data_IF_704674989137
#
_entry.id   IF_704674989137
#
_cell.length_a   1.000
_cell.length_b   1.000
_cell.length_c   1.000
_cell.angle_alpha   90.00
_cell.angle_beta   90.00
_cell.angle_gamma   90.00
#
_symmetry.space_group_name_H-M   'P 1'
#
loop_
_entity.id
_entity.type
_entity.pdbx_description
1 polymer ?
#
# COMPACT_ATOMS: atom_id res chain seq x y z
N UNK A 1 6.27 -3.33 3.28
CA UNK A 1 7.60 -2.10 3.54
C UNK A 1 6.98 -0.98 2.70
N UNK A 2 7.29 0.05 3.76
CA UNK A 2 7.02 1.59 2.47
C UNK A 2 8.16 2.05 1.90
N UNK A 3 7.64 1.99 0.41
CA UNK A 3 8.77 2.71 -0.39
C UNK A 3 9.11 4.00 -0.13
N UNK A 4 10.15 3.99 -0.21
CA UNK A 4 10.54 5.58 0.45
C UNK A 4 12.11 5.96 -0.52
N UNK A 5 11.77 7.06 -1.37
CA UNK A 5 12.54 7.63 -2.24
C UNK A 5 14.36 7.97 -1.40
N UNK A 6 15.11 7.44 -1.64
CA UNK A 6 16.37 6.91 -1.32
C UNK A 6 17.07 8.43 -1.05
N UNK A 7 16.66 9.32 -1.95
CA UNK A 7 17.28 10.66 -2.28
C UNK A 7 17.17 11.58 -1.19
N UNK A 8 15.64 11.75 -1.26
CA UNK A 8 15.06 12.91 -0.49
C UNK A 8 14.33 12.27 0.98
N UNK A 9 14.37 10.91 1.43
CA UNK A 9 14.03 10.25 2.32
C UNK A 9 12.39 10.41 2.46
N UNK A 10 11.51 11.07 1.37
CA UNK A 10 9.96 10.96 1.55
C UNK A 10 9.70 9.89 0.79
N UNK A 11 8.58 9.06 2.11
CA UNK A 11 7.84 8.38 1.24
C UNK A 11 6.92 8.70 -0.34
N UNK A 12 7.04 7.65 -0.82
CA UNK A 12 6.65 7.65 -2.38
C UNK A 12 5.16 7.75 -2.57
N UNK A 13 4.55 7.94 -1.19
CA UNK A 13 2.74 8.08 -1.15
C UNK A 13 2.30 6.32 -1.91
N UNK A 14 2.95 5.17 -1.65
CA UNK A 14 2.61 3.86 -1.59
C UNK A 14 3.52 2.74 -0.61
N UNK A 15 2.98 1.48 -0.17
CA UNK A 15 3.47 0.69 0.63
C UNK A 15 2.79 -0.37 0.47
N UNK A 16 3.31 -1.40 0.74
CA UNK A 16 2.86 -3.22 0.31
C UNK A 16 3.24 -3.81 1.61
N UNK A 17 1.74 -3.87 2.21
CA UNK A 17 1.36 -4.60 3.38
C UNK A 17 1.27 -6.44 2.89
N UNK A 18 1.83 -7.56 3.73
CA UNK A 18 1.65 -8.56 3.65
C UNK A 18 0.79 -9.03 4.71
N UNK A 19 -0.17 -9.58 4.42
CA UNK A 19 -0.93 -10.17 5.90
C UNK A 19 -0.84 -11.70 5.37
N UNK A 20 -1.16 -12.35 6.49
CA UNK A 20 -0.68 -13.76 6.47
C UNK A 20 -2.27 -14.58 6.08
N UNK A 21 -3.35 -13.52 5.98
CA UNK A 21 -4.81 -14.38 5.95
C UNK A 21 -5.11 -13.22 4.86
N UNK A 22 -5.78 -14.27 4.12
CA UNK A 22 -6.12 -13.47 2.61
C UNK A 22 -7.97 -12.49 2.96
N UNK A 23 -8.70 -13.69 3.72
CA UNK A 23 -9.55 -12.85 4.15
C UNK A 23 -9.85 -11.58 4.96
N UNK A 24 -8.47 -11.48 5.69
CA UNK A 24 -7.95 -10.37 6.35
C UNK A 24 -7.93 -9.20 5.43
N UNK A 25 -6.43 -9.66 4.17
CA UNK A 25 -6.28 -8.95 3.55
C UNK A 25 -7.76 -8.04 2.29
N UNK A 26 -8.47 -8.46 2.32
CA UNK A 26 -9.63 -8.42 1.95
C UNK A 26 -10.61 -7.55 2.71
N UNK A 27 -10.73 -7.65 3.60
CA UNK A 27 -11.14 -6.75 5.07
C UNK A 27 -10.41 -5.90 4.88
N UNK A 28 -9.30 -5.33 4.79
CA UNK A 28 -8.24 -4.11 5.01
C UNK A 28 -8.57 -3.62 4.31
N UNK A 29 -8.49 -4.41 2.72
CA UNK A 29 -8.75 -3.06 1.31
C UNK A 29 -10.26 -2.64 1.45
N UNK A 30 -11.13 -3.30 2.38
CA UNK A 30 -12.27 -2.64 2.16
C UNK A 30 -12.88 -1.88 3.09
N UNK A 31 -12.27 -1.94 4.35
CA UNK A 31 -11.96 -0.89 5.59
C UNK A 31 -11.03 0.11 5.31
N UNK A 32 -9.81 0.10 4.94
CA UNK A 32 -9.09 1.01 4.49
C UNK A 32 -8.97 1.69 3.27
N UNK A 33 -9.87 1.23 1.98
CA UNK A 33 -9.72 1.73 0.97
C UNK A 33 -10.53 3.23 1.37
N UNK A 34 -10.24 4.37 1.06
CA UNK A 34 -10.76 5.77 1.29
C UNK A 34 -10.54 6.61 2.47
N UNK A 35 -9.95 5.57 3.96
CA UNK A 35 -9.74 6.39 4.50
C UNK A 35 -8.48 7.61 4.25
N UNK A 36 -9.07 8.60 5.17
CA UNK A 36 -7.78 9.53 5.57
C UNK A 36 -6.83 8.97 6.64
N UNK A 37 -5.31 9.11 5.78
CA UNK A 37 -3.97 9.03 6.50
C UNK A 37 -3.33 10.49 6.34
N UNK A 38 -3.27 11.16 6.91
CA UNK A 38 -2.63 12.12 7.36
C UNK A 38 -2.80 13.10 6.27
N UNK A 39 -4.52 13.45 6.23
CA UNK A 39 -4.78 14.40 5.29
C UNK A 39 -4.72 13.85 3.61
N UNK A 40 -4.76 12.68 3.56
CA UNK A 40 -4.65 11.95 2.29
C UNK A 40 -5.66 10.67 1.75
N UNK A 41 -6.62 10.57 1.51
CA UNK A 41 -7.14 9.70 1.39
C UNK A 41 -6.40 8.52 0.79
N UNK A 42 -6.03 7.57 1.49
CA UNK A 42 -5.53 5.95 0.62
C UNK A 42 -5.93 5.39 -0.31
N UNK A 43 -5.46 4.21 -1.16
CA UNK A 43 -6.49 3.35 -1.89
C UNK A 43 -5.48 2.02 -1.09
N UNK A 44 -6.05 1.18 -0.69
CA UNK A 44 -5.97 -0.15 -0.75
C UNK A 44 -6.34 -0.83 -1.75
N UNK A 45 -5.43 -1.82 -2.59
CA UNK A 45 -5.95 -2.52 -3.75
C UNK A 45 -5.20 -3.76 -3.61
N UNK A 46 -5.56 -4.62 -4.52
CA UNK A 46 -4.80 -5.73 -4.71
C UNK A 46 -3.49 -5.64 -5.11
N UNK A 47 -2.30 -6.05 -5.02
CA UNK A 47 -1.37 -5.84 -4.62
C UNK A 47 -0.64 -6.49 -6.23
N UNK A 48 -0.76 -5.87 -7.04
CA UNK A 48 -0.17 -6.41 -8.22
C UNK A 48 1.19 -6.84 -8.58
N UNK A 49 2.08 -7.99 -8.33
CA UNK A 49 3.37 -7.85 -8.10
C UNK A 49 3.97 -7.36 -9.57
N UNK A 50 4.70 -6.20 -8.76
CA UNK A 50 5.92 -5.55 -10.03
C UNK A 50 6.65 -6.66 -11.32
N UNK A 51 5.66 -6.48 -12.23
CA UNK A 51 6.59 -7.23 -13.40
C UNK A 51 8.23 -6.68 -13.26
N UNK A 52 9.22 -7.32 -12.95
CA UNK A 52 10.20 -7.10 -13.14
C UNK A 52 10.34 -7.21 -15.02
N UNK A 53 10.64 -5.91 -15.56
CA UNK A 53 11.03 -5.43 -16.58
C UNK A 53 12.46 -5.71 -16.95
N UNK A 54 12.32 -6.86 -17.41
CA UNK A 54 14.02 -7.14 -17.58
C UNK A 54 13.86 -6.79 -18.87
#
# INVERSE_FOLDING_TARGET
>A
IVITDRESGRSRGFGFVTMDDESEAKKAMEECSGVELDGRAIKCNEATPRKDEH
#
